data_IF_503937778865
#
_entry.id   IF_503937778865
#
_cell.length_a   1.000
_cell.length_b   1.000
_cell.length_c   1.000
_cell.angle_alpha   90.00
_cell.angle_beta   90.00
_cell.angle_gamma   90.00
#
_symmetry.space_group_name_H-M   'P 1'
#
loop_
_entity.id
_entity.type
_entity.pdbx_description
1 polymer ?
#
# COMPACT_ATOMS: atom_id res chain seq x y z
N UNK A 1 -20.43 -32.09 -8.76
CA UNK A 1 -19.39 -30.92 -7.64
C UNK A 1 -19.40 -30.01 -9.26
N UNK A 2 -19.59 -28.98 -8.55
CA UNK A 2 -19.37 -27.73 -9.91
C UNK A 2 -17.68 -27.32 -10.09
N UNK A 3 -17.72 -27.56 -11.33
CA UNK A 3 -16.79 -27.23 -12.15
C UNK A 3 -15.70 -26.20 -11.55
N UNK A 4 -15.18 -25.81 -10.38
CA UNK A 4 -14.46 -24.26 -10.77
C UNK A 4 -13.96 -24.05 -12.08
N UNK A 5 -13.49 -23.10 -12.51
CA UNK A 5 -13.34 -22.31 -13.31
C UNK A 5 -11.51 -21.54 -12.86
N UNK A 6 -10.93 -21.96 -14.17
CA UNK A 6 -9.55 -21.25 -13.69
C UNK A 6 -9.39 -19.95 -13.22
N UNK A 7 -10.07 -18.69 -13.83
CA UNK A 7 -10.22 -17.51 -13.17
C UNK A 7 -11.04 -17.50 -11.51
N UNK A 8 -11.69 -18.80 -11.31
CA UNK A 8 -11.78 -19.04 -9.95
C UNK A 8 -10.97 -19.13 -9.20
N UNK A 9 -10.08 -20.64 -9.21
CA UNK A 9 -9.34 -20.87 -8.88
C UNK A 9 -8.16 -19.80 -8.91
N UNK A 10 -7.89 -19.06 -9.67
CA UNK A 10 -6.93 -17.49 -9.27
C UNK A 10 -7.64 -17.19 -8.26
N UNK A 11 -8.59 -16.48 -8.03
CA UNK A 11 -9.32 -15.99 -7.28
C UNK A 11 -8.96 -16.04 -5.65
N UNK A 12 -9.23 -17.37 -5.65
CA UNK A 12 -9.54 -18.63 -4.08
C UNK A 12 -7.79 -18.31 -3.83
N UNK A 13 -6.58 -18.51 -4.89
CA UNK A 13 -5.24 -18.30 -4.17
C UNK A 13 -5.44 -17.69 -2.78
N UNK A 14 -4.61 -18.20 -1.78
CA UNK A 14 -3.91 -17.47 -0.89
C UNK A 14 -3.10 -16.38 -1.48
N UNK A 15 -3.03 -15.32 0.03
CA UNK A 15 -2.14 -14.52 -0.46
C UNK A 15 -0.63 -15.23 0.29
N UNK A 16 0.10 -14.15 -0.86
CA UNK A 16 1.54 -14.13 -1.08
C UNK A 16 1.88 -12.65 -1.48
N UNK A 17 3.44 -12.56 -1.35
CA UNK A 17 3.87 -10.71 -1.64
C UNK A 17 3.87 -10.75 -2.77
N UNK A 18 3.87 -11.91 -4.07
CA UNK A 18 4.18 -11.90 -5.15
C UNK A 18 2.63 -11.64 -5.96
N UNK A 19 1.51 -11.98 -4.92
CA UNK A 19 0.09 -12.13 -5.95
C UNK A 19 -0.16 -10.74 -4.74
N UNK A 20 -0.53 -10.50 -3.84
CA UNK A 20 -0.07 -8.82 -3.39
C UNK A 20 0.13 -7.61 -4.60
N UNK A 21 1.34 -7.56 -4.58
CA UNK A 21 1.60 -6.80 -5.73
C UNK A 21 1.41 -6.67 -7.12
N UNK A 22 1.04 -8.07 -7.84
CA UNK A 22 0.36 -9.07 -8.63
C UNK A 22 -0.98 -8.18 -8.67
N UNK A 23 -1.74 -7.97 -8.00
CA UNK A 23 -3.30 -7.80 -7.91
C UNK A 23 -3.07 -6.43 -7.74
N UNK A 24 -2.06 -5.09 -7.13
CA UNK A 24 -1.67 -4.18 -7.07
C UNK A 24 -1.77 -3.34 -7.62
N UNK A 25 -0.76 -4.28 -8.74
CA UNK A 25 -0.32 -3.44 -10.24
C UNK A 25 -1.28 -3.76 -11.49
N UNK A 26 -2.26 -4.60 -11.36
CA UNK A 26 -3.11 -5.00 -12.08
C UNK A 26 -4.50 -3.44 -12.03
N UNK A 27 -4.77 -2.71 -10.90
CA UNK A 27 -5.62 -2.10 -10.09
C UNK A 27 -5.14 -0.70 -10.35
N UNK A 28 -3.97 0.03 -9.75
CA UNK A 28 -3.21 1.13 -9.88
C UNK A 28 -2.06 0.98 -11.32
N UNK A 29 -2.12 2.45 -11.26
CA UNK A 29 -1.49 3.03 -12.41
C UNK A 29 0.03 2.42 -12.29
N UNK A 30 1.07 2.44 -13.21
CA UNK A 30 2.29 1.96 -13.01
C UNK A 30 2.95 2.64 -12.20
N UNK A 31 3.19 3.60 -12.54
CA UNK A 31 3.83 5.12 -12.09
C UNK A 31 3.65 5.09 -10.36
N UNK A 32 2.66 4.31 -9.76
CA UNK A 32 2.73 4.09 -8.36
C UNK A 32 3.55 2.55 -8.17
N UNK A 33 4.09 1.76 -8.71
CA UNK A 33 5.34 0.72 -8.69
C UNK A 33 6.45 1.12 -8.53
N UNK A 34 6.70 2.00 -7.34
CA UNK A 34 8.09 2.67 -7.41
C UNK A 34 8.80 1.98 -5.78
N UNK A 35 7.65 1.70 -4.88
CA UNK A 35 8.06 0.62 -3.75
C UNK A 35 8.44 -0.75 -4.37
N UNK A 36 9.04 -0.98 -5.04
CA UNK A 36 9.31 -2.16 -5.34
C UNK A 36 10.18 -2.92 -4.43
N UNK A 37 10.63 -2.42 -3.10
CA UNK A 37 11.18 -3.38 -2.40
C UNK A 37 10.07 -4.60 -1.93
N UNK A 38 10.54 -6.01 -2.10
CA UNK A 38 9.56 -7.33 -1.69
C UNK A 38 9.38 -7.53 -0.32
N UNK A 39 10.61 -6.75 0.54
CA UNK A 39 10.29 -6.87 2.13
C UNK A 39 8.81 -6.55 2.49
N UNK A 40 8.23 -5.10 1.80
CA UNK A 40 6.89 -3.99 1.72
C UNK A 40 5.79 -5.00 1.57
N UNK A 41 5.70 -5.99 0.72
CA UNK A 41 5.01 -6.87 0.27
C UNK A 41 4.98 -8.66 1.24
N UNK A 42 5.76 -8.38 1.66
CA UNK A 42 5.99 -9.74 2.68
C UNK A 42 5.38 -9.52 4.34
N UNK A 43 5.39 -8.25 4.73
CA UNK A 43 5.05 -7.55 5.78
C UNK A 43 3.42 -7.22 5.74
N UNK A 44 3.26 -6.97 4.58
CA UNK A 44 1.46 -7.20 3.87
C UNK A 44 0.67 -8.75 4.22
N UNK A 45 1.25 -9.63 4.43
CA UNK A 45 1.14 -10.76 4.20
C UNK A 45 0.07 -11.22 5.40
N UNK A 46 0.74 -11.09 6.95
CA UNK A 46 0.00 -11.56 8.09
C UNK A 46 -0.89 -10.60 8.45
N UNK A 47 -0.85 -9.16 7.94
CA UNK A 47 -1.56 -8.16 8.10
C UNK A 47 -3.18 -8.01 7.45
N UNK A 48 -2.89 -8.19 6.13
CA UNK A 48 -4.14 -8.35 5.55
C UNK A 48 -5.01 -9.92 6.09
N UNK A 49 -4.26 -10.76 5.98
CA UNK A 49 -4.78 -11.85 7.44
C UNK A 49 -5.65 -11.58 8.19
N UNK A 50 -4.43 -10.44 9.53
CA UNK A 50 -5.41 -10.14 10.51
C UNK A 50 -7.22 -9.31 10.26
N UNK A 51 -6.92 -8.78 9.45
CA UNK A 51 -8.05 -7.88 8.42
C UNK A 51 -9.15 -9.07 8.00
N UNK A 52 -9.06 -10.10 8.03
CA UNK A 52 -9.83 -11.04 7.26
C UNK A 52 -9.55 -11.46 5.28
N UNK A 53 -8.49 -10.27 4.90
CA UNK A 53 -8.37 -10.48 3.49
C UNK A 53 -7.13 -11.52 3.00
N UNK A 54 -8.14 -12.55 3.34
CA UNK A 54 -7.17 -13.56 2.78
C UNK A 54 -6.66 -14.52 1.21
N UNK A 55 -7.39 -13.59 0.55
CA UNK A 55 -7.39 -14.07 -1.10
C UNK A 55 -7.19 -13.09 -2.26
N UNK A 56 -6.73 -13.35 -3.15
CA UNK A 56 -6.22 -12.33 -4.04
C UNK A 56 -7.63 -12.11 -4.55
N UNK A 57 -8.66 -12.59 -5.26
CA UNK A 57 -10.20 -12.13 -5.24
C UNK A 57 -10.68 -11.66 -4.66
N UNK A 58 -10.71 -11.59 -2.85
CA UNK A 58 -10.91 -11.01 -1.87
C UNK A 58 -10.39 -9.22 -1.73
N UNK A 59 -8.72 -9.18 -2.06
CA UNK A 59 -7.99 -8.21 -1.70
C UNK A 59 -8.65 -7.49 -3.30
N UNK A 60 -8.50 -8.23 -4.37
CA UNK A 60 -8.71 -7.21 -5.55
C UNK A 60 -10.00 -6.29 -5.36
N UNK A 61 -11.27 -7.17 -5.03
CA UNK A 61 -12.38 -6.63 -4.92
C UNK A 61 -11.92 -5.55 -4.17
N UNK A 62 -11.72 -5.59 -2.90
CA UNK A 62 -11.46 -4.04 -2.00
C UNK A 62 -10.94 -3.43 -3.24
N UNK A 63 -9.22 -3.63 -3.47
CA UNK A 63 -8.46 -2.44 -4.13
C UNK A 63 -9.48 -2.19 -5.25
N UNK A 64 -10.27 -2.37 -5.69
CA UNK A 64 -11.03 -2.06 -7.13
C UNK A 64 -12.64 -1.36 -6.77
N UNK A 65 -13.11 -1.51 -5.33
CA UNK A 65 -13.97 -0.63 -4.86
C UNK A 65 -13.31 0.75 -4.45
N UNK A 66 -12.47 0.96 -3.81
CA UNK A 66 -12.05 2.09 -3.31
C UNK A 66 -11.25 2.79 -4.44
N UNK A 67 -10.76 2.45 -5.79
CA UNK A 67 -9.69 2.81 -6.69
C UNK A 67 -9.45 3.85 -7.04
N UNK A 68 -11.08 4.74 -7.29
CA UNK A 68 -11.69 6.17 -7.81
C UNK A 68 -11.38 6.86 -6.68
N UNK A 69 -11.33 6.87 -5.47
CA UNK A 69 -11.60 7.65 -4.53
C UNK A 69 -9.66 7.69 -4.28
N UNK A 70 -9.19 6.97 -3.94
CA UNK A 70 -7.36 6.38 -3.58
C UNK A 70 -6.71 7.16 -4.82
N UNK A 71 -7.05 7.12 -6.05
CA UNK A 71 -6.50 8.16 -7.26
C UNK A 71 -6.91 9.43 -7.25
N UNK A 72 -8.17 9.92 -6.81
CA UNK A 72 -8.08 11.21 -6.26
C UNK A 72 -7.42 11.73 -5.58
N UNK A 73 -7.12 11.11 -4.68
CA UNK A 73 -6.43 11.69 -3.44
C UNK A 73 -5.00 11.56 -3.43
N UNK A 74 -3.99 10.64 -4.56
CA UNK A 74 -3.08 10.19 -4.67
C UNK A 74 -2.95 11.65 -5.65
N UNK A 75 -3.72 12.03 -6.55
CA UNK A 75 -3.48 12.96 -7.46
C UNK A 75 -3.73 14.34 -6.72
N UNK A 76 -4.16 14.49 -5.56
CA UNK A 76 -4.27 16.08 -4.69
C UNK A 76 -3.14 16.28 -5.09
N UNK A 77 -2.95 17.85 -4.91
CA UNK A 77 -2.26 18.97 -5.67
C UNK A 77 -1.69 19.01 -3.96
N UNK A 78 -0.35 18.99 -3.44
CA UNK A 78 0.58 19.30 -2.62
C UNK A 78 0.32 21.31 -2.09
N UNK A 79 0.12 21.46 -1.16
CA UNK A 79 0.21 22.84 -0.83
C UNK A 79 2.13 23.15 -1.18
N UNK A 80 2.06 24.38 -1.52
CA UNK A 80 3.59 24.58 -1.23
C UNK A 80 4.48 24.19 -0.17
N UNK A 81 4.30 24.27 1.01
CA UNK A 81 5.00 24.06 2.28
C UNK A 81 5.06 22.95 2.41
N UNK A 82 4.22 21.67 2.04
CA UNK A 82 4.04 20.43 1.90
C UNK A 82 5.29 20.11 0.71
N UNK A 83 5.37 20.78 -0.35
CA UNK A 83 6.30 20.58 -1.72
C UNK A 83 7.62 20.54 -0.81
N UNK A 84 7.76 21.72 -0.12
CA UNK A 84 8.72 22.22 0.27
C UNK A 84 9.77 21.13 1.41
N UNK A 85 8.38 20.77 2.19
CA UNK A 85 8.74 19.83 2.91
C UNK A 85 9.58 18.31 2.71
N UNK A 86 8.49 17.78 1.59
CA UNK A 86 8.81 16.61 1.02
C UNK A 86 10.26 16.67 0.20
N UNK A 87 10.46 17.84 -0.41
CA UNK A 87 11.68 17.99 -0.93
C UNK A 87 13.00 17.70 -0.02
N UNK A 88 12.76 18.66 0.88
CA UNK A 88 13.68 18.54 1.83
C UNK A 88 13.75 16.45 2.13
N UNK A 89 12.52 15.95 2.05
CA UNK A 89 12.68 14.66 3.01
C UNK A 89 13.02 13.75 1.88
N UNK A 90 12.79 13.88 0.82
CA UNK A 90 12.54 12.48 -0.27
C UNK A 90 13.29 13.02 -1.21
N UNK A 91 13.75 14.32 -1.65
CA UNK A 91 14.55 14.76 -2.90
C UNK A 91 13.63 15.64 -3.58
N UNK A 92 13.98 17.29 -3.77
CA UNK A 92 13.61 17.80 -4.88
C UNK A 92 13.42 17.50 -6.46
N UNK A 93 13.94 16.30 -6.58
CA UNK A 93 13.90 15.61 -8.21
C UNK A 93 12.35 14.44 -7.93
N UNK A 94 12.93 13.88 -6.87
CA UNK A 94 12.04 13.00 -6.96
C UNK A 94 10.18 13.80 -6.88
N UNK A 95 10.05 15.04 -5.47
CA UNK A 95 9.11 15.63 -5.73
C UNK A 95 8.50 16.20 -6.51
N UNK A 96 9.42 17.08 -7.48
CA UNK A 96 8.96 17.32 -8.91
C UNK A 96 8.46 16.68 -9.37
N UNK A 97 8.78 15.28 -9.81
CA UNK A 97 8.26 14.44 -11.07
C UNK A 97 6.78 13.39 -9.99
N UNK A 98 6.88 13.26 -9.20
CA UNK A 98 6.32 13.30 -8.32
C UNK A 98 4.46 14.02 -8.31
N UNK A 99 4.53 15.34 -7.91
CA UNK A 99 3.54 16.50 -8.24
C UNK A 99 3.40 16.72 -9.91
N UNK A 100 4.26 16.88 -10.78
CA UNK A 100 3.91 16.72 -12.10
C UNK A 100 3.64 15.52 -13.23
N UNK A 101 3.87 14.28 -12.62
CA UNK A 101 2.91 13.21 -12.92
C UNK A 101 2.15 12.91 -11.91
N UNK A 102 1.30 13.62 -10.54
CA UNK A 102 0.27 13.71 -10.20
C UNK A 102 0.42 11.89 -9.42
N UNK A 103 1.09 11.26 -8.82
CA UNK A 103 1.63 10.32 -8.20
C UNK A 103 2.30 10.24 -6.75
N UNK A 104 2.07 9.60 -5.60
CA UNK A 104 2.11 10.39 -3.65
C UNK A 104 2.69 8.87 -3.48
N UNK A 105 1.77 8.04 -3.41
CA UNK A 105 1.44 6.83 -2.73
C UNK A 105 2.41 5.56 -3.90
N UNK A 106 3.40 4.60 -3.30
CA UNK A 106 3.19 3.52 -3.64
C UNK A 106 2.68 2.58 -3.49
N UNK A 107 2.82 1.39 -4.24
CA UNK A 107 1.66 0.29 -3.96
C UNK A 107 1.20 -0.29 -2.74
N UNK A 108 2.19 -0.42 -1.83
CA UNK A 108 2.48 -0.67 -0.34
C UNK A 108 1.04 0.77 -0.02
N UNK A 109 1.44 1.50 0.17
CA UNK A 109 0.32 2.93 1.21
C UNK A 109 -0.76 2.74 0.09
N UNK A 110 -1.14 2.58 -0.99
CA UNK A 110 -2.53 2.31 -1.83
C UNK A 110 -2.96 1.33 -1.19
N UNK A 111 -2.66 0.04 -0.72
CA UNK A 111 -3.26 -1.34 -0.12
C UNK A 111 -3.79 -0.88 1.07
N UNK A 112 -2.92 -0.02 2.07
CA UNK A 112 -3.11 0.08 3.01
C UNK A 112 -4.52 1.05 3.27
N UNK A 113 -4.19 2.37 2.55
CA UNK A 113 -5.02 3.34 2.62
C UNK A 113 -6.64 2.74 1.86
N UNK A 114 -6.52 2.22 1.46
CA UNK A 114 -7.59 0.72 0.83
C UNK A 114 -8.15 -0.17 1.79
N UNK A 115 -7.68 -0.65 2.70
CA UNK A 115 -7.69 -1.04 3.89
C UNK A 115 -8.40 -0.21 4.95
N UNK A 116 -7.65 0.85 5.33
CA UNK A 116 -9.01 2.22 5.89
C UNK A 116 -10.02 2.40 5.69
N UNK A 117 -10.39 2.53 4.29
CA UNK A 117 -11.34 2.57 3.89
C UNK A 117 -12.55 2.00 3.70
N UNK A 118 -11.91 0.65 4.05
CA UNK A 118 -12.98 -0.51 4.16
C UNK A 118 -13.30 -1.03 5.25
N UNK A 119 -12.23 -1.19 6.68
CA UNK A 119 -12.48 -1.27 7.57
C UNK A 119 -12.27 -0.30 8.60
N UNK A 120 -11.74 0.94 8.39
CA UNK A 120 -12.09 2.18 9.54
C UNK A 120 -10.70 1.90 9.79
N UNK A 121 -9.82 2.92 9.86
CA UNK A 121 -8.61 3.44 10.22
C UNK A 121 -8.27 3.10 11.96
N UNK A 122 -9.37 3.23 12.87
CA UNK A 122 -9.17 2.65 14.01
C UNK A 122 -8.63 1.15 14.19
N UNK A 123 -9.44 0.17 12.98
CA UNK A 123 -8.88 -1.17 13.44
C UNK A 123 -7.66 -1.38 12.29
N UNK A 124 -7.11 -0.72 11.54
CA UNK A 124 -5.75 -0.48 10.82
C UNK A 124 -4.96 -0.22 11.23
N UNK A 125 -4.69 1.06 12.26
CA UNK A 125 -3.70 1.68 13.09
C UNK A 125 -3.66 0.46 14.21
N UNK A 126 -4.22 -0.49 14.14
CA UNK A 126 -4.33 -1.71 15.48
C UNK A 126 -3.33 -2.46 15.05
N UNK A 127 -3.27 -2.78 13.48
CA UNK A 127 -2.69 -4.22 12.93
C UNK A 127 -1.29 -3.50 12.33
N UNK A 128 -1.40 -2.31 11.92
CA UNK A 128 -0.50 -1.60 11.11
C UNK A 128 0.92 -1.30 12.34
N UNK A 129 2.01 -2.29 11.50
CA UNK A 129 3.17 -2.08 12.87
C UNK A 129 3.53 -0.76 13.34
N UNK A 130 3.62 -0.05 14.32
CA UNK A 130 4.05 0.45 14.71
C UNK A 130 4.97 0.96 14.12
N UNK A 131 5.61 1.98 13.75
CA UNK A 131 7.60 1.94 13.51
C UNK A 131 7.87 2.46 15.11
N UNK A 132 8.32 1.22 15.99
CA UNK A 132 8.46 1.77 17.47
C UNK A 132 9.70 2.63 16.97
N UNK A 133 9.77 3.89 17.24
CA UNK A 133 10.67 4.50 17.33
C UNK A 133 12.23 4.50 18.49
N UNK A 134 12.67 2.57 18.37
CA UNK A 134 13.18 2.09 19.32
C UNK A 134 14.19 1.84 18.97
N UNK A 135 15.03 2.90 18.40
CA UNK A 135 16.54 3.14 18.03
C UNK A 135 17.48 4.22 18.39
N UNK A 136 17.30 4.37 19.54
CA UNK A 136 18.25 5.47 19.73
C UNK A 136 18.13 5.71 21.24
N UNK A 137 18.90 5.00 22.03
CA UNK A 137 20.14 5.05 23.13
C UNK A 137 20.93 3.80 23.09
N UNK A 138 22.24 4.34 22.03
CA UNK A 138 23.58 3.83 22.47
C UNK A 138 24.15 4.69 24.16
N UNK A 139 24.11 4.15 25.29
CA UNK A 139 24.64 4.46 26.36
C UNK A 139 26.28 3.76 26.38
N UNK A 140 26.63 4.22 24.94
CA UNK A 140 28.34 4.31 25.43
C UNK A 140 28.92 5.05 26.83
N UNK A 141 28.92 3.94 28.47
CA UNK A 141 29.82 4.36 29.17
C UNK A 141 29.40 4.00 30.19
N UNK A 142 30.69 2.18 30.39
CA UNK A 142 30.92 2.43 31.53
C UNK A 142 32.22 1.08 31.30
#
# INVERSE_FOLDING_TARGET
MPRISARQRLCLRPLSAELIHSVARRVFPKRNDYGVDPGLFEELVPDLDQLGVRTAGHLKRILTKHRRALLRDDRSRLAPWEERMFSEMFGAEFVRDAVRRQYWFALPAMIWNAMDSEFGSEVVERIRPVVTKDESVSTADS
#
